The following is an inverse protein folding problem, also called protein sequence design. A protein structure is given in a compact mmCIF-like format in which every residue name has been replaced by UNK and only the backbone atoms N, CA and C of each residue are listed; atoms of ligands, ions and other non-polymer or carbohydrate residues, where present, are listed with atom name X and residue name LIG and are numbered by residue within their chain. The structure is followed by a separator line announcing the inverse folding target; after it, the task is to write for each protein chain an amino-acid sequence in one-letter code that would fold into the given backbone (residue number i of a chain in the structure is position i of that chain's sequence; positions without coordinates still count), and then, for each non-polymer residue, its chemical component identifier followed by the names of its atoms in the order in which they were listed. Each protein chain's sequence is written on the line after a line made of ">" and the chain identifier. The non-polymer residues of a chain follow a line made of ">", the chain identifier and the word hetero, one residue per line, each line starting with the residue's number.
data_IF_469714696060
#
_entry.id   IF_469714696060
#
_cell.length_a   1.000
_cell.length_b   1.000
_cell.length_c   1.000
_cell.angle_alpha   90.00
_cell.angle_beta   90.00
_cell.angle_gamma   90.00
#
_symmetry.space_group_name_H-M   'P 1'
#
loop_
_entity.id
_entity.type
_entity.pdbx_description
1 polymer ?
#
# COMPACT_ATOMS: atom_id res chain seq x y z
N UNK A 1 1.46 -62.51 -13.33
CA UNK A 1 1.24 -61.25 -13.72
C UNK A 1 0.04 -60.45 -13.42
N UNK A 2 0.16 -59.75 -12.47
CA UNK A 2 -0.56 -58.74 -11.82
C UNK A 2 -0.12 -57.16 -11.81
N UNK A 3 -0.76 -56.67 -12.95
CA UNK A 3 -0.66 -55.41 -13.22
C UNK A 3 -1.37 -54.69 -11.78
N UNK A 4 -0.39 -53.91 -10.88
CA UNK A 4 -0.98 -52.78 -10.41
C UNK A 4 -1.10 -51.25 -10.95
N UNK A 5 -2.39 -51.03 -10.96
CA UNK A 5 -2.64 -50.13 -11.68
C UNK A 5 -2.75 -48.76 -10.86
N UNK A 6 -1.77 -47.92 -10.66
CA UNK A 6 -1.55 -46.69 -9.67
C UNK A 6 -2.62 -46.01 -9.71
N UNK A 7 -3.51 -45.45 -9.24
CA UNK A 7 -4.46 -44.60 -9.73
C UNK A 7 -4.37 -43.13 -8.77
N UNK A 8 -3.34 -42.04 -9.94
CA UNK A 8 -3.01 -41.06 -9.13
C UNK A 8 -3.87 -39.81 -8.78
N UNK A 9 -4.63 -40.01 -7.84
CA UNK A 9 -5.41 -38.74 -7.81
C UNK A 9 -5.00 -37.79 -8.19
N UNK A 10 -4.88 -36.93 -8.98
CA UNK A 10 -5.02 -35.35 -9.26
C UNK A 10 -6.15 -34.80 -8.03
N UNK A 11 -5.83 -34.52 -6.81
CA UNK A 11 -6.38 -33.41 -6.21
C UNK A 11 -6.56 -31.92 -6.17
N UNK A 12 -7.40 -31.44 -6.92
CA UNK A 12 -7.76 -30.13 -7.04
C UNK A 12 -6.88 -29.09 -6.19
N UNK A 13 -6.47 -28.64 -5.94
CA UNK A 13 -6.36 -27.52 -4.99
C UNK A 13 -6.97 -26.40 -5.46
N UNK A 14 -8.28 -26.12 -4.71
CA UNK A 14 -8.64 -25.13 -4.47
C UNK A 14 -7.71 -23.89 -4.40
N UNK A 15 -7.51 -22.83 -4.41
CA UNK A 15 -7.05 -22.11 -4.10
C UNK A 15 -7.81 -21.05 -3.60
N UNK A 16 -7.93 -20.73 -2.54
CA UNK A 16 -9.29 -19.54 -2.29
C UNK A 16 -8.23 -18.34 -2.17
N UNK A 17 -8.62 -17.08 -3.04
CA UNK A 17 -8.50 -16.20 -3.52
C UNK A 17 -8.07 -15.29 -2.16
N UNK A 18 -6.92 -15.15 -1.60
CA UNK A 18 -6.29 -14.37 -0.40
C UNK A 18 -6.77 -13.04 -1.50
N UNK A 19 -7.57 -12.25 -0.41
CA UNK A 19 -7.66 -10.97 -0.34
C UNK A 19 -6.84 -10.08 -0.18
N UNK A 20 -6.62 -9.18 -1.34
CA UNK A 20 -6.10 -7.90 -1.20
C UNK A 20 -5.73 -7.34 0.39
N UNK A 21 -4.55 -7.51 0.90
CA UNK A 21 -4.68 -6.82 2.22
C UNK A 21 -3.72 -5.90 1.98
N UNK A 22 -3.72 -4.45 3.16
CA UNK A 22 -3.11 -2.97 3.34
C UNK A 22 -3.29 -3.07 4.85
N UNK A 23 -1.57 -2.85 5.29
CA UNK A 23 -1.63 -3.27 6.34
C UNK A 23 -0.54 -1.85 7.06
N UNK A 24 0.35 -1.73 8.12
CA UNK A 24 1.05 -0.94 9.20
C UNK A 24 1.54 -1.20 9.41
N UNK A 25 2.91 -1.38 10.48
CA UNK A 25 3.78 -1.60 11.56
C UNK A 25 3.62 -0.54 12.74
N UNK A 26 3.82 0.42 11.77
CA UNK A 26 3.65 2.16 12.62
C UNK A 26 2.79 2.85 12.50
N UNK A 27 1.51 2.87 11.53
CA UNK A 27 0.13 3.91 11.50
C UNK A 27 -0.27 3.63 13.02
N UNK A 28 -1.11 4.36 13.11
CA UNK A 28 -2.14 4.20 14.45
C UNK A 28 -3.38 4.41 13.99
N UNK A 29 -4.58 3.72 14.84
CA UNK A 29 -5.71 4.13 14.47
C UNK A 29 -6.05 5.32 14.19
N UNK A 30 -5.11 6.41 15.36
CA UNK A 30 -5.09 7.89 14.64
C UNK A 30 -3.81 8.87 14.75
N UNK A 31 -3.81 9.69 14.07
CA UNK A 31 -2.63 9.91 13.34
C UNK A 31 -1.52 10.25 14.26
N UNK A 32 -0.21 10.36 14.17
CA UNK A 32 0.78 11.01 15.42
C UNK A 32 1.61 11.96 15.43
N UNK A 33 2.33 12.42 15.64
CA UNK A 33 3.58 13.57 15.41
C UNK A 33 4.45 13.43 14.18
N UNK A 34 4.28 11.96 13.93
CA UNK A 34 4.93 11.45 13.16
C UNK A 34 4.40 12.03 11.32
N UNK A 35 2.79 11.54 11.56
CA UNK A 35 2.06 11.58 9.85
C UNK A 35 1.86 13.29 9.89
N UNK A 36 1.75 14.21 11.31
CA UNK A 36 0.93 15.40 11.04
C UNK A 36 2.01 16.29 10.41
N UNK A 37 1.34 17.04 9.26
CA UNK A 37 2.04 17.92 8.36
C UNK A 37 3.03 18.94 9.32
N UNK A 38 3.84 19.43 8.66
CA UNK A 38 4.66 20.35 9.44
C UNK A 38 4.32 22.07 8.83
N UNK A 39 3.32 22.37 8.95
CA UNK A 39 2.88 23.57 8.35
C UNK A 39 1.44 24.19 9.05
N UNK A 40 1.25 25.15 8.25
CA UNK A 40 -0.58 25.74 9.02
C UNK A 40 -1.09 25.72 10.47
N UNK A 41 0.35 26.36 11.44
CA UNK A 41 0.00 26.40 12.86
C UNK A 41 0.16 24.85 13.37
N UNK A 42 0.16 23.64 12.85
CA UNK A 42 1.15 22.42 13.13
C UNK A 42 2.31 22.57 12.87
N UNK A 43 3.10 21.31 13.70
CA UNK A 43 4.38 20.89 14.25
C UNK A 43 4.80 19.53 14.24
N UNK A 44 3.81 18.87 12.78
CA UNK A 44 4.23 17.45 13.25
C UNK A 44 5.95 17.31 12.32
N UNK A 45 5.95 15.66 12.16
CA UNK A 45 7.76 15.82 11.49
C UNK A 45 7.16 15.24 9.68
N UNK A 46 5.73 15.21 9.50
CA UNK A 46 5.40 15.58 8.37
C UNK A 46 6.32 14.16 7.13
N UNK A 47 6.23 13.10 8.26
CA UNK A 47 6.46 11.74 7.29
C UNK A 47 5.28 10.99 6.84
N UNK A 48 5.30 10.20 5.70
CA UNK A 48 4.49 9.13 4.97
C UNK A 48 4.40 8.09 5.89
N UNK A 49 3.52 7.60 6.33
CA UNK A 49 3.22 6.23 6.67
C UNK A 49 4.21 4.95 5.91
N UNK A 50 4.87 4.20 7.21
CA UNK A 50 5.12 3.12 6.56
C UNK A 50 3.82 1.97 6.01
N UNK A 51 4.18 1.45 4.80
CA UNK A 51 2.86 0.81 4.60
C UNK A 51 3.06 -0.61 3.75
N UNK A 52 2.65 -1.76 3.98
CA UNK A 52 3.19 -2.97 3.37
C UNK A 52 1.57 -3.75 2.77
N UNK A 53 1.38 -4.39 1.94
CA UNK A 53 0.52 -5.12 1.16
C UNK A 53 0.93 -6.65 0.59
N UNK A 54 0.02 -7.19 0.72
CA UNK A 54 0.20 -8.52 0.11
C UNK A 54 -1.47 -8.91 -0.68
N UNK A 55 -0.90 -10.14 -1.43
CA UNK A 55 -2.00 -10.82 -2.18
C UNK A 55 -2.87 -9.76 -3.09
N UNK A 56 -1.97 -9.30 -4.29
CA UNK A 56 -2.50 -8.70 -5.32
C UNK A 56 -3.08 -9.64 -5.99
N UNK A 57 -4.21 -9.14 -6.50
CA UNK A 57 -4.98 -9.75 -7.84
C UNK A 57 -3.99 -10.21 -9.15
N UNK A 58 -4.49 -11.34 -9.77
CA UNK A 58 -3.23 -11.99 -10.50
C UNK A 58 -3.18 -11.17 -11.47
N UNK A 59 -2.54 -10.35 -12.48
CA UNK A 59 -1.95 -9.25 -13.12
C UNK A 59 -2.29 -7.87 -12.90
N UNK A 60 -2.27 -7.53 -11.90
CA UNK A 60 -1.62 -6.39 -11.41
C UNK A 60 -0.86 -6.03 -12.10
N UNK A 61 -0.55 -4.82 -12.49
CA UNK A 61 0.56 -3.69 -13.55
C UNK A 61 1.16 -2.94 -12.54
N UNK A 62 0.52 -2.57 -11.54
CA UNK A 62 1.26 -1.42 -10.58
C UNK A 62 0.01 -1.20 -9.83
N UNK A 63 0.63 -0.11 -8.88
CA UNK A 63 -0.49 -0.13 -7.43
C UNK A 63 -0.05 1.55 -7.77
N UNK A 64 -0.90 2.44 -6.90
CA UNK A 64 -1.32 3.78 -6.29
C UNK A 64 -1.61 3.95 -4.72
N UNK A 65 -1.20 4.24 -4.36
CA UNK A 65 -1.50 4.96 -2.71
C UNK A 65 -1.81 6.72 -2.66
N UNK A 66 -2.88 6.48 -2.33
CA UNK A 66 -3.49 7.70 -1.38
C UNK A 66 -3.91 7.92 -0.31
N UNK A 67 -3.74 9.23 0.52
CA UNK A 67 -4.04 9.18 1.84
C UNK A 67 -5.15 10.34 1.47
N UNK A 68 -6.41 10.83 2.12
CA UNK A 68 -7.10 11.75 1.53
C UNK A 68 -8.05 12.18 2.99
N UNK A 69 -8.00 13.16 3.54
CA UNK A 69 -9.19 13.75 4.66
C UNK A 69 -10.30 14.36 4.12
N UNK A 70 -11.37 13.26 4.42
CA UNK A 70 -12.70 13.79 3.41
C UNK A 70 -13.73 14.72 4.91
N UNK A 71 -13.10 15.04 6.14
CA UNK A 71 -13.60 15.73 7.18
C UNK A 71 -13.21 17.75 7.25
N UNK A 72 -11.61 17.44 6.03
CA UNK A 72 -11.28 18.97 6.11
C UNK A 72 -11.80 19.99 5.86
N UNK A 73 -12.29 21.05 6.14
CA UNK A 73 -13.28 21.72 6.05
C UNK A 73 -12.86 22.57 4.60
N UNK A 74 -13.11 21.45 3.59
CA UNK A 74 -13.05 22.31 2.02
C UNK A 74 -14.21 21.50 1.24
N UNK A 75 -15.01 22.28 0.50
CA UNK A 75 -15.94 21.71 -0.37
C UNK A 75 -15.67 19.67 -0.86
N UNK A 76 -14.53 19.60 -1.00
CA UNK A 76 -13.68 18.52 -1.77
C UNK A 76 -12.61 17.80 -0.79
N UNK A 77 -12.90 18.04 0.61
CA UNK A 77 -11.59 17.52 1.40
C UNK A 77 -9.97 17.70 1.02
N UNK A 78 -8.79 17.04 1.48
CA UNK A 78 -7.70 17.39 1.43
C UNK A 78 -6.93 15.87 0.90
N UNK A 79 -6.20 16.14 -0.10
CA UNK A 79 -5.59 15.00 -0.67
C UNK A 79 -3.87 15.41 -0.16
N UNK A 80 -3.85 14.45 0.94
CA UNK A 80 -2.37 14.63 1.49
C UNK A 80 -0.77 14.18 1.04
N UNK A 81 -1.54 13.15 0.14
CA UNK A 81 -0.25 11.95 -0.52
C UNK A 81 -0.79 11.63 -1.48
N UNK A 82 -0.57 11.59 -2.95
CA UNK A 82 -0.80 10.70 -4.21
C UNK A 82 0.73 10.51 -4.76
N UNK A 83 0.69 8.80 -4.84
CA UNK A 83 2.07 8.26 -5.35
C UNK A 83 1.11 7.53 -6.59
N UNK A 84 1.85 6.95 -7.99
CA UNK A 84 1.51 6.20 -8.43
C UNK A 84 2.11 5.40 -9.27
N UNK A 85 2.06 4.70 -10.51
CA UNK A 85 3.24 3.84 -10.93
C UNK A 85 4.12 3.16 -10.19
N UNK A 86 3.47 2.60 -8.62
CA UNK A 86 4.52 1.81 -8.11
C UNK A 86 4.62 0.81 -8.96
N UNK A 87 5.53 -0.17 -9.21
CA UNK A 87 5.86 -1.53 -9.89
C UNK A 87 5.57 -2.79 -8.70
N UNK A 88 4.47 -3.55 -9.58
CA UNK A 88 4.15 -4.45 -9.19
C UNK A 88 4.72 -5.53 -7.97
N UNK A 89 5.79 -5.57 -8.89
CA UNK A 89 6.63 -6.20 -7.51
C UNK A 89 6.78 -5.54 -6.22
N UNK A 90 6.80 -4.22 -6.20
CA UNK A 90 6.65 -4.12 -4.62
C UNK A 90 5.68 -4.13 -3.66
N UNK A 91 5.69 -4.40 -2.46
CA UNK A 91 4.72 -4.52 -1.70
C UNK A 91 5.53 -3.87 -0.11
N UNK A 92 5.62 -3.09 -0.28
CA UNK A 92 6.34 -2.20 0.94
C UNK A 92 6.86 -0.99 0.80
N UNK A 93 6.35 -0.13 1.28
CA UNK A 93 6.97 1.53 1.15
C UNK A 93 7.30 1.84 2.77
N UNK A 94 8.81 2.22 3.31
CA UNK A 94 9.14 2.51 4.38
C UNK A 94 8.44 3.72 5.18
N UNK A 95 8.40 4.11 6.30
CA UNK A 95 7.70 4.59 6.91
C UNK A 95 9.18 6.52 6.02
N UNK A 96 8.27 7.40 5.83
CA UNK A 96 9.32 8.62 5.33
C UNK A 96 9.38 8.58 3.88
N UNK A 97 9.39 7.31 3.29
CA UNK A 97 9.46 7.40 1.74
C UNK A 97 9.61 8.67 0.80
N UNK A 98 8.68 9.43 0.79
CA UNK A 98 8.87 10.75 0.28
C UNK A 98 10.12 11.68 0.46
N UNK A 99 9.98 12.10 1.84
CA UNK A 99 11.08 13.25 2.01
C UNK A 99 12.00 12.54 1.81
N UNK A 100 12.41 10.94 2.58
CA UNK A 100 13.81 10.68 2.46
C UNK A 100 14.36 9.98 1.27
N UNK A 101 13.82 10.26 -0.09
CA UNK A 101 13.52 10.29 -1.74
C UNK A 101 13.91 8.92 -1.46
N UNK A 102 13.35 7.71 -0.69
CA UNK A 102 13.06 6.44 -0.86
C UNK A 102 11.68 5.51 -1.59
N UNK A 103 11.49 6.43 -2.57
CA UNK A 103 10.21 5.95 -3.25
C UNK A 103 10.86 4.73 -4.34
N UNK A 104 10.36 3.65 -4.48
CA UNK A 104 10.53 3.01 -5.62
C UNK A 104 10.61 3.59 -7.37
N UNK A 105 11.84 3.36 -7.65
CA UNK A 105 12.11 3.59 -9.18
C UNK A 105 10.73 3.34 -10.12
N UNK A 106 10.24 4.19 -10.98
CA UNK A 106 9.56 4.63 -11.66
C UNK A 106 7.95 5.00 -10.88
N UNK A 107 7.96 5.11 -9.81
CA UNK A 107 6.89 5.39 -8.93
C UNK A 107 7.25 7.04 -8.81
N UNK A 108 5.78 7.55 -8.87
CA UNK A 108 5.90 9.29 -9.26
C UNK A 108 4.53 9.43 -8.45
N UNK A 109 5.27 10.49 -7.36
CA UNK A 109 4.54 10.84 -6.68
C UNK A 109 3.88 12.63 -7.47
N UNK A 110 3.00 12.85 -6.75
CA UNK A 110 2.00 13.76 -7.93
C UNK A 110 1.65 14.95 -7.07
N UNK A 111 1.09 15.60 -7.58
CA UNK A 111 0.98 17.13 -7.05
C UNK A 111 -0.32 16.79 -5.76
N UNK A 112 -0.41 17.04 -4.46
CA UNK A 112 -1.41 17.15 -3.64
C UNK A 112 -1.72 18.50 -3.28
N UNK A 113 -2.99 18.43 -2.44
CA UNK A 113 -3.54 20.56 -2.12
C UNK A 113 -2.34 20.72 -0.72
#
# INVERSE_FOLDING_TARGET
>A
MKLLLAFMMMGSMLSADSKFSLGSDTLKPELTKAEEYQGFGRNGENRSPELHWSNAPKGTKSFAVTVFDPDAPTDHGWWHWILVNIPASVTHLPQNASAAKALPEGAVETKND
#
